data_IF_096589458512
#
_entry.id   IF_096589458512
#
_cell.length_a   1.000
_cell.length_b   1.000
_cell.length_c   1.000
_cell.angle_alpha   90.00
_cell.angle_beta   90.00
_cell.angle_gamma   90.00
#
_symmetry.space_group_name_H-M   'P 1'
#
loop_
_entity.id
_entity.type
_entity.pdbx_description
1 polymer ?
#
# COMPACT_ATOMS: atom_id res chain seq x y z
N UNK A 1 8.71 81.33 -4.21
CA UNK A 1 8.98 80.07 -4.66
C UNK A 1 10.24 80.59 -6.14
N UNK A 2 11.41 80.15 -6.66
CA UNK A 2 11.85 79.76 -7.75
C UNK A 2 11.15 79.07 -8.44
N UNK A 3 10.98 79.09 -9.72
CA UNK A 3 10.89 78.09 -10.90
C UNK A 3 11.29 77.04 -11.01
N UNK A 4 12.75 77.37 -10.44
CA UNK A 4 13.64 75.97 -10.10
C UNK A 4 13.36 74.66 -9.29
N UNK A 5 12.33 75.20 -8.28
CA UNK A 5 12.14 74.43 -7.11
C UNK A 5 10.73 73.94 -7.22
N UNK A 6 10.22 74.59 -8.27
CA UNK A 6 8.70 73.88 -9.10
C UNK A 6 9.31 72.86 -9.74
N UNK A 7 10.18 73.24 -10.66
CA UNK A 7 10.60 72.16 -11.65
C UNK A 7 11.30 70.60 -10.88
N UNK A 8 12.14 71.24 -9.81
CA UNK A 8 12.66 70.00 -8.93
C UNK A 8 11.27 69.13 -8.23
N UNK A 9 10.30 70.12 -7.85
CA UNK A 9 9.31 68.69 -7.38
C UNK A 9 8.29 68.35 -8.47
N UNK A 10 8.46 68.51 -9.48
CA UNK A 10 7.77 67.86 -10.91
C UNK A 10 8.71 66.91 -11.18
N UNK A 11 9.76 66.99 -11.02
CA UNK A 11 10.73 65.70 -11.32
C UNK A 11 10.83 64.90 -10.49
N UNK A 12 10.42 65.03 -8.93
CA UNK A 12 10.59 64.06 -7.97
C UNK A 12 8.80 63.51 -8.18
N UNK A 13 7.89 64.52 -8.16
CA UNK A 13 7.00 63.83 -8.62
C UNK A 13 6.48 62.54 -9.57
N UNK A 14 7.20 63.08 -10.56
CA UNK A 14 7.07 61.94 -12.12
C UNK A 14 8.23 60.83 -11.25
N UNK A 15 9.12 61.33 -10.61
CA UNK A 15 10.10 60.11 -10.16
C UNK A 15 9.17 58.64 -9.27
N UNK A 16 8.68 59.66 -8.30
CA UNK A 16 7.83 58.55 -7.58
C UNK A 16 6.40 58.17 -8.06
N UNK A 17 5.99 58.71 -8.98
CA UNK A 17 4.93 58.05 -9.62
C UNK A 17 5.24 56.56 -10.61
N UNK A 18 6.83 57.03 -11.55
CA UNK A 18 7.66 56.20 -11.60
C UNK A 18 7.92 54.73 -11.04
N UNK A 19 8.07 54.79 -9.70
CA UNK A 19 8.50 54.13 -8.64
C UNK A 19 7.34 53.00 -8.41
N UNK A 20 6.56 53.90 -8.26
CA UNK A 20 4.90 53.30 -7.54
C UNK A 20 5.02 52.62 -9.07
N UNK A 21 4.68 52.72 -10.43
CA UNK A 21 3.81 52.11 -11.08
C UNK A 21 4.90 50.82 -11.14
N UNK A 22 6.29 50.95 -11.31
CA UNK A 22 6.85 49.76 -11.14
C UNK A 22 6.61 48.55 -9.89
N UNK A 23 6.66 49.23 -8.68
CA UNK A 23 6.31 48.43 -7.14
C UNK A 23 4.85 48.17 -7.77
N UNK A 24 3.57 48.60 -8.29
CA UNK A 24 2.48 47.98 -8.68
C UNK A 24 3.04 46.40 -9.62
N UNK A 25 3.23 46.92 -10.43
CA UNK A 25 4.02 45.99 -11.84
C UNK A 25 4.35 44.68 -11.49
N UNK A 26 5.55 45.00 -10.59
CA UNK A 26 6.27 43.60 -9.82
C UNK A 26 5.05 43.05 -9.18
N UNK A 27 4.48 43.55 -7.97
CA UNK A 27 3.45 43.40 -7.50
C UNK A 27 2.32 42.34 -7.88
N UNK A 28 1.41 42.93 -9.30
CA UNK A 28 1.13 42.16 -10.45
C UNK A 28 1.77 40.91 -10.62
N UNK A 29 2.62 41.00 -10.78
CA UNK A 29 3.40 39.92 -11.93
C UNK A 29 3.74 38.73 -10.27
N UNK A 30 4.09 39.14 -9.13
CA UNK A 30 4.24 38.39 -8.37
C UNK A 30 2.91 37.27 -7.71
N UNK A 31 1.69 38.71 -7.99
CA UNK A 31 0.27 37.89 -8.00
C UNK A 31 0.02 36.61 -8.73
N UNK A 32 0.39 37.27 -10.16
CA UNK A 32 -0.24 36.14 -10.92
C UNK A 32 0.59 35.11 -11.19
N UNK A 33 1.71 35.30 -10.71
CA UNK A 33 2.77 33.62 -10.52
C UNK A 33 2.26 32.93 -9.50
N UNK A 34 1.86 33.43 -8.48
CA UNK A 34 1.29 32.65 -7.20
C UNK A 34 -0.25 31.83 -7.93
N UNK A 35 -1.18 32.84 -8.33
CA UNK A 35 -2.11 32.39 -8.74
C UNK A 35 -1.99 31.17 -9.63
N UNK A 36 -1.15 30.86 -10.83
CA UNK A 36 -0.39 29.92 -11.30
C UNK A 36 -0.28 28.85 -10.59
N UNK A 37 0.51 29.07 -9.67
CA UNK A 37 1.38 28.28 -9.20
C UNK A 37 -0.05 27.28 -7.91
N UNK A 38 -1.16 28.13 -7.73
CA UNK A 38 -1.78 27.76 -6.60
C UNK A 38 -2.71 26.72 -7.82
N UNK A 39 -3.20 26.79 -8.55
CA UNK A 39 -3.86 26.31 -9.92
C UNK A 39 -3.03 25.20 -10.16
N UNK A 40 -1.68 24.99 -9.92
CA UNK A 40 -0.99 23.79 -10.59
C UNK A 40 -1.15 23.21 -9.29
N UNK A 41 -1.15 23.64 -8.28
CA UNK A 41 -1.31 22.68 -7.06
C UNK A 41 -2.30 22.03 -6.76
N UNK A 42 -4.08 23.09 -7.10
CA UNK A 42 -4.88 22.37 -7.10
C UNK A 42 -5.58 21.32 -8.07
N UNK A 43 -4.87 21.60 -9.10
CA UNK A 43 -5.27 20.37 -10.11
C UNK A 43 -4.38 19.15 -9.84
N UNK A 44 -3.17 19.13 -9.41
CA UNK A 44 -2.41 17.79 -9.11
C UNK A 44 -3.14 17.55 -7.88
N UNK A 45 -3.46 18.24 -6.66
CA UNK A 45 -4.29 17.43 -5.40
C UNK A 45 -5.33 16.79 -5.75
N UNK A 46 -6.28 17.44 -7.11
CA UNK A 46 -7.81 16.41 -8.12
C UNK A 46 -6.79 15.24 -8.06
N UNK A 47 -6.07 15.36 -9.18
CA UNK A 47 -5.72 14.18 -9.31
C UNK A 47 -5.15 13.14 -8.83
N UNK A 48 -3.88 13.36 -7.61
CA UNK A 48 -3.87 12.73 -6.07
C UNK A 48 -4.65 12.10 -6.02
N UNK A 49 -6.11 12.84 -5.70
CA UNK A 49 -7.15 12.42 -5.07
C UNK A 49 -8.17 11.51 -5.67
N UNK A 50 -8.44 11.38 -6.88
CA UNK A 50 -8.57 10.77 -8.18
C UNK A 50 -7.58 9.40 -7.94
N UNK A 51 -6.32 9.12 -8.12
CA UNK A 51 -5.71 8.03 -8.10
C UNK A 51 -6.31 7.45 -7.20
N UNK A 52 -5.76 8.35 -5.81
CA UNK A 52 -6.14 7.75 -4.61
C UNK A 52 -7.76 6.60 -3.94
N UNK A 53 -7.99 7.09 -4.58
CA UNK A 53 -9.90 6.92 -4.61
C UNK A 53 -9.83 5.40 -5.52
N UNK A 54 -8.94 5.17 -7.02
CA UNK A 54 -8.84 4.43 -7.60
C UNK A 54 -8.10 3.41 -6.92
N UNK A 55 -7.36 3.67 -6.03
CA UNK A 55 -6.71 2.37 -5.37
C UNK A 55 -7.15 1.95 -4.12
N UNK A 56 -8.02 2.61 -3.48
CA UNK A 56 -8.68 2.43 -2.74
C UNK A 56 -9.89 1.26 -3.11
N UNK A 57 -11.05 1.96 -4.22
CA UNK A 57 -11.30 0.65 -5.10
C UNK A 57 -11.03 -0.43 -5.82
N UNK A 58 -9.87 -0.33 -5.90
CA UNK A 58 -8.95 -1.67 -6.73
C UNK A 58 -8.46 -2.19 -5.18
N UNK A 59 -8.50 -1.99 -3.75
CA UNK A 59 -7.91 -2.90 -2.98
C UNK A 59 -9.10 -2.97 -1.90
N UNK A 60 -10.51 -2.59 -2.36
CA UNK A 60 -11.64 -2.81 -1.66
C UNK A 60 -11.26 -2.35 -0.28
N UNK A 61 -10.48 -1.43 0.32
CA UNK A 61 -10.39 -0.28 1.17
C UNK A 61 -11.44 0.65 1.54
N UNK A 62 -12.47 1.34 2.13
CA UNK A 62 -12.46 2.45 2.18
C UNK A 62 -11.79 3.63 1.88
N UNK A 63 -12.16 4.87 0.96
CA UNK A 63 -11.55 5.57 0.73
C UNK A 63 -11.45 6.93 2.51
N UNK A 64 -9.82 7.08 2.48
CA UNK A 64 -9.76 7.80 3.71
C UNK A 64 -10.80 9.29 3.85
N UNK A 65 -10.59 9.42 4.82
CA UNK A 65 -11.45 10.92 4.48
C UNK A 65 -10.10 12.02 4.58
N UNK A 66 -10.70 13.02 3.75
CA UNK A 66 -9.69 13.72 3.48
C UNK A 66 -9.41 15.10 3.95
N UNK A 67 -10.78 15.47 4.61
CA UNK A 67 -10.76 16.93 5.14
C UNK A 67 -9.22 17.11 6.71
N UNK A 68 -8.83 17.90 6.35
CA UNK A 68 -7.49 18.23 7.30
C UNK A 68 -8.13 18.46 8.60
N UNK A 69 -6.70 17.53 9.66
CA UNK A 69 -7.15 17.61 11.00
C UNK A 69 -6.90 19.28 11.39
N UNK A 70 -7.86 19.46 12.29
CA UNK A 70 -7.57 20.91 12.51
C UNK A 70 -6.79 21.04 13.70
N UNK A 71 -5.38 20.23 14.07
CA UNK A 71 -4.27 20.72 14.52
C UNK A 71 -3.34 20.96 13.67
N UNK A 72 -3.53 20.11 12.00
CA UNK A 72 -2.67 20.67 11.12
C UNK A 72 -2.94 21.61 10.26
N UNK A 73 -4.60 22.30 10.72
CA UNK A 73 -5.02 23.68 9.87
C UNK A 73 -4.70 24.37 10.98
N UNK A 74 -4.62 25.13 11.99
CA UNK A 74 -4.04 25.47 13.09
C UNK A 74 -2.57 25.62 12.96
N UNK A 75 -1.71 24.70 12.34
CA UNK A 75 -0.08 25.48 11.80
C UNK A 75 0.10 25.46 10.86
N UNK A 76 -0.52 25.47 9.85
CA UNK A 76 -1.02 25.83 8.57
C UNK A 76 -1.41 27.71 8.47
N UNK A 77 -2.00 27.86 9.55
CA UNK A 77 -2.78 29.13 9.78
C UNK A 77 -1.67 29.98 10.53
N UNK A 78 -0.19 29.72 10.65
CA UNK A 78 0.67 30.31 11.35
C UNK A 78 1.61 30.89 10.29
N UNK A 79 1.57 29.92 9.30
CA UNK A 79 2.26 30.14 7.98
C UNK A 79 1.42 31.81 7.46
N UNK A 80 2.48 32.77 7.53
CA UNK A 80 1.87 33.87 6.98
C UNK A 80 2.87 34.30 5.67
N UNK A 81 3.92 33.73 5.46
CA UNK A 81 4.28 33.71 4.09
C UNK A 81 3.62 33.08 2.96
N UNK A 82 3.13 33.15 2.00
CA UNK A 82 2.36 32.47 1.13
C UNK A 82 3.44 31.46 0.25
N UNK A 83 4.65 31.96 -0.36
CA UNK A 83 5.71 31.48 -1.01
C UNK A 83 5.74 30.05 -0.25
N UNK A 84 6.56 30.51 1.16
CA UNK A 84 6.46 29.41 2.04
C UNK A 84 5.34 28.53 1.92
N UNK A 85 4.07 28.68 2.17
CA UNK A 85 3.25 27.83 1.71
C UNK A 85 2.64 26.99 0.58
N UNK A 86 3.11 27.58 -0.42
CA UNK A 86 2.85 26.94 -1.72
C UNK A 86 4.08 25.74 -1.68
N UNK A 87 5.35 25.99 -1.44
CA UNK A 87 6.64 25.45 -1.30
C UNK A 87 6.35 23.98 -0.22
N UNK A 88 5.38 24.55 0.96
CA UNK A 88 5.01 23.72 1.85
C UNK A 88 4.32 22.38 1.04
N UNK A 89 3.01 23.07 0.60
CA UNK A 89 2.28 22.18 -0.17
C UNK A 89 3.32 21.29 -1.28
N UNK A 90 3.84 21.65 -2.05
CA UNK A 90 4.20 21.50 -3.08
C UNK A 90 5.29 19.73 -2.65
N UNK A 91 5.64 20.07 -1.14
CA UNK A 91 6.57 19.18 -0.63
C UNK A 91 5.70 17.81 0.06
N UNK A 92 4.76 18.57 0.43
CA UNK A 92 3.56 17.01 0.68
C UNK A 92 3.04 16.66 -0.34
N UNK A 93 2.91 17.22 -1.31
CA UNK A 93 1.92 16.50 -2.58
C UNK A 93 3.56 15.50 -3.22
N UNK A 94 4.59 15.50 -3.22
CA UNK A 94 5.40 14.47 -3.28
C UNK A 94 5.62 13.60 -2.84
N UNK A 95 5.55 14.04 -1.06
CA UNK A 95 5.89 13.04 -0.04
C UNK A 95 4.51 11.67 -0.69
N UNK A 96 3.45 12.19 -0.66
CA UNK A 96 1.82 11.92 -0.71
C UNK A 96 2.07 10.66 -2.32
N UNK A 97 2.74 11.67 -3.30
CA UNK A 97 2.98 10.43 -4.44
C UNK A 97 3.70 9.21 -3.97
N UNK A 98 5.22 9.72 -2.85
CA UNK A 98 5.85 8.81 -2.54
C UNK A 98 5.19 7.36 -1.97
N UNK A 99 4.45 8.17 -0.67
CA UNK A 99 3.90 7.24 -0.10
C UNK A 99 2.57 6.36 -0.89
N UNK A 100 1.93 6.61 -1.70
CA UNK A 100 0.97 6.15 -2.73
C UNK A 100 2.04 5.13 -3.56
N UNK A 101 2.99 5.43 -3.84
CA UNK A 101 3.83 4.61 -4.67
C UNK A 101 4.49 3.02 -3.93
N UNK A 102 4.99 3.19 -2.57
CA UNK A 102 5.53 2.50 -1.62
C UNK A 102 4.10 1.95 -1.76
N UNK A 103 2.89 2.32 -0.95
CA UNK A 103 1.53 1.27 -0.73
C UNK A 103 1.17 0.54 -2.13
N UNK A 104 0.95 0.69 -3.40
CA UNK A 104 1.43 0.05 -4.55
C UNK A 104 2.37 -0.85 -4.45
N UNK A 105 3.32 -0.78 -4.69
CA UNK A 105 4.73 -1.92 -4.18
C UNK A 105 4.42 -2.82 -3.28
N UNK A 106 3.78 -2.55 -2.12
CA UNK A 106 2.88 -2.97 -0.97
C UNK A 106 2.29 -4.42 -1.24
N UNK A 107 0.92 -3.22 -1.86
CA UNK A 107 0.08 -4.43 -2.63
C UNK A 107 0.32 -5.49 -3.22
N UNK A 108 1.48 -5.59 -4.00
CA UNK A 108 1.69 -5.99 -5.57
C UNK A 108 2.80 -7.33 -4.83
N UNK A 109 3.28 -7.25 -3.02
CA UNK A 109 3.80 -8.49 -2.66
C UNK A 109 2.67 -9.24 -2.32
N UNK A 110 2.86 -10.61 -1.93
CA UNK A 110 2.41 -11.82 -1.57
C UNK A 110 1.94 -10.76 -0.23
N UNK A 111 0.64 -11.43 0.23
CA UNK A 111 -0.28 -10.75 1.53
C UNK A 111 0.33 -11.62 2.61
N UNK A 112 1.13 -12.51 2.33
CA UNK A 112 1.72 -13.52 4.11
C UNK A 112 2.70 -13.91 3.81
N UNK A 113 3.56 -12.77 4.67
CA UNK A 113 5.10 -12.63 5.17
C UNK A 113 6.01 -12.25 4.06
N UNK A 114 5.29 -10.88 3.26
CA UNK A 114 6.25 -10.41 2.56
C UNK A 114 8.00 -10.10 2.91
N UNK A 115 8.50 -10.60 2.04
CA UNK A 115 10.16 -10.80 2.21
C UNK A 115 10.87 -11.73 2.67
N UNK A 116 9.62 -13.17 2.92
CA UNK A 116 9.99 -14.59 3.25
C UNK A 116 10.29 -15.11 1.80
N UNK A 117 11.20 -16.23 2.15
CA UNK A 117 11.72 -17.15 0.54
C UNK A 117 10.57 -18.09 0.17
N UNK A 118 10.08 -18.24 -0.39
CA UNK A 118 8.51 -18.52 -1.22
C UNK A 118 8.90 -20.04 -0.53
N UNK A 119 9.81 -20.88 -0.24
CA UNK A 119 10.15 -22.00 0.51
C UNK A 119 9.35 -22.15 1.88
N UNK A 120 9.82 -21.43 2.60
CA UNK A 120 9.38 -21.48 3.98
C UNK A 120 8.37 -20.74 3.94
N UNK A 121 7.51 -20.20 3.41
CA UNK A 121 6.15 -19.56 3.21
C UNK A 121 5.19 -20.91 3.04
N UNK A 122 5.24 -21.47 1.83
CA UNK A 122 4.90 -22.67 1.70
C UNK A 122 4.87 -23.71 2.65
N UNK A 123 5.97 -23.78 3.45
CA UNK A 123 6.16 -24.93 5.25
C UNK A 123 5.65 -24.36 5.59
N UNK A 124 5.32 -23.15 6.32
CA UNK A 124 4.26 -23.04 7.30
C UNK A 124 2.78 -23.11 6.66
N UNK A 125 2.20 -22.92 5.51
CA UNK A 125 1.24 -22.96 5.00
C UNK A 125 0.85 -24.96 5.23
N UNK A 126 1.48 -25.60 4.36
CA UNK A 126 1.62 -26.48 4.36
C UNK A 126 1.67 -27.66 5.94
N UNK A 127 2.50 -27.21 6.78
CA UNK A 127 2.64 -27.32 7.84
C UNK A 127 1.81 -27.48 9.34
N UNK A 128 1.29 -25.95 8.89
CA UNK A 128 0.00 -25.70 10.10
C UNK A 128 -1.43 -26.57 9.15
N UNK A 129 -1.64 -26.84 8.01
CA UNK A 129 -2.23 -27.90 7.72
C UNK A 129 -2.50 -29.17 7.89
N UNK A 130 -1.28 -29.44 8.01
CA UNK A 130 -0.72 -31.23 8.68
C UNK A 130 -0.98 -31.43 10.27
N UNK A 131 -0.40 -30.11 10.73
CA UNK A 131 -0.32 -30.28 12.06
C UNK A 131 -2.06 -30.32 12.54
N UNK A 132 -2.89 -29.90 11.97
CA UNK A 132 -4.30 -29.34 12.32
C UNK A 132 -5.18 -30.93 11.79
N UNK A 133 -4.54 -31.37 10.92
CA UNK A 133 -5.05 -32.96 10.79
C UNK A 133 -4.73 -34.14 11.60
N UNK A 134 -3.23 -33.86 12.10
CA UNK A 134 -2.87 -34.52 13.09
C UNK A 134 -3.72 -34.18 14.16
N UNK A 135 -3.84 -33.10 14.83
CA UNK A 135 -4.80 -33.18 15.73
C UNK A 135 -5.95 -33.58 15.63
N UNK A 136 -6.72 -33.59 14.27
CA UNK A 136 -7.80 -33.79 14.29
C UNK A 136 -8.18 -35.23 14.21
N UNK A 137 -6.85 -36.26 13.95
CA UNK A 137 -6.38 -37.79 14.01
C UNK A 137 -6.75 -38.43 15.22
N UNK A 138 -5.61 -37.94 16.05
CA UNK A 138 -5.71 -38.40 17.68
C UNK A 138 -7.31 -37.87 18.57
N UNK A 139 -7.84 -36.58 18.03
CA UNK A 139 -9.28 -36.70 18.52
C UNK A 139 -9.97 -37.94 18.37
N UNK A 140 -9.68 -38.31 16.88
CA UNK A 140 -10.24 -39.36 16.11
C UNK A 140 -10.11 -40.88 16.94
N UNK A 141 -9.08 -40.89 17.24
CA UNK A 141 -8.37 -42.01 17.97
C UNK A 141 -9.35 -42.05 19.43
N UNK A 142 -8.83 -40.79 19.73
CA UNK A 142 -9.41 -40.90 21.28
C UNK A 142 -10.92 -41.27 22.08
N UNK A 143 -11.76 -40.75 20.97
CA UNK A 143 -13.18 -40.61 20.21
C UNK A 143 -13.69 -42.41 20.00
N UNK A 144 -12.63 -42.95 19.16
CA UNK A 144 -13.07 -44.14 18.75
C UNK A 144 -12.44 -45.24 19.68
N UNK A 145 -11.62 -45.18 20.69
CA UNK A 145 -11.32 -45.98 21.45
C UNK A 145 -10.21 -47.03 20.47
N UNK A 146 -9.78 -46.66 19.50
CA UNK A 146 -8.72 -46.88 18.82
C UNK A 146 -8.95 -48.30 18.13
N UNK A 147 -9.58 -48.74 17.29
CA UNK A 147 -9.73 -50.25 16.44
C UNK A 147 -10.89 -49.60 15.54
N UNK A 148 -10.63 -50.28 14.13
CA UNK A 148 -11.77 -49.97 13.03
C UNK A 148 -11.27 -49.94 11.46
N UNK A 149 -11.87 -50.81 10.13
CA UNK A 149 -11.45 -50.37 8.95
C UNK A 149 -11.75 -48.72 8.82
N UNK A 150 -12.24 -48.47 9.72
CA UNK A 150 -12.21 -46.95 9.10
C UNK A 150 -11.13 -46.14 9.61
N UNK A 151 -9.87 -46.68 10.41
CA UNK A 151 -8.60 -46.40 10.74
C UNK A 151 -7.90 -45.89 9.82
N UNK A 152 -8.01 -46.61 8.70
CA UNK A 152 -6.97 -46.76 7.64
C UNK A 152 -7.25 -45.77 6.50
N UNK A 153 -8.82 -45.58 6.38
CA UNK A 153 -9.39 -44.12 5.57
C UNK A 153 -9.10 -42.89 6.16
N UNK A 154 -8.84 -43.00 7.81
CA UNK A 154 -8.52 -41.57 8.22
C UNK A 154 -6.97 -41.35 8.28
N UNK A 155 -6.09 -42.32 8.38
CA UNK A 155 -4.23 -42.47 7.77
C UNK A 155 -4.30 -42.27 7.01
N UNK A 156 -5.05 -42.34 5.77
CA UNK A 156 -4.44 -41.90 4.46
C UNK A 156 -5.08 -40.83 3.90
N UNK A 157 -6.23 -41.11 3.98
CA UNK A 157 -7.22 -39.53 3.21
C UNK A 157 -7.12 -38.46 3.78
N UNK A 158 -7.06 -38.49 5.46
CA UNK A 158 -6.76 -37.05 6.26
C UNK A 158 -5.98 -36.32 5.85
N UNK A 159 -4.36 -36.80 5.82
CA UNK A 159 -3.13 -36.18 5.23
C UNK A 159 -3.63 -35.53 3.47
N UNK A 160 -3.55 -36.66 2.84
CA UNK A 160 -4.01 -36.18 1.59
C UNK A 160 -5.08 -34.80 1.23
N UNK A 161 -5.98 -34.79 1.67
CA UNK A 161 -7.12 -34.01 2.07
C UNK A 161 -6.29 -32.98 2.58
N UNK A 162 -5.17 -32.73 3.35
CA UNK A 162 -4.95 -31.88 4.28
C UNK A 162 -3.83 -30.85 3.36
N UNK A 163 -2.73 -31.90 2.40
CA UNK A 163 -2.31 -31.28 1.46
C UNK A 163 -2.89 -30.84 0.41
N UNK A 164 -3.82 -31.41 -0.05
CA UNK A 164 -4.78 -30.40 -0.87
C UNK A 164 -5.71 -29.57 -0.92
N UNK A 165 -6.15 -29.18 0.64
CA UNK A 165 -6.28 -27.77 1.11
C UNK A 165 -5.37 -27.09 1.23
N UNK A 166 -4.01 -27.34 1.90
CA UNK A 166 -3.06 -26.58 1.51
C UNK A 166 -2.76 -25.82 0.55
N UNK A 167 -2.48 -26.77 -0.55
CA UNK A 167 -1.96 -26.41 -1.62
C UNK A 167 -3.49 -25.06 -2.38
N UNK A 168 -4.26 -25.55 -2.36
CA UNK A 168 -5.44 -24.42 -2.26
C UNK A 168 -5.39 -22.84 -1.53
N UNK A 169 -4.88 -23.32 -0.29
CA UNK A 169 -4.29 -22.21 0.48
C UNK A 169 -2.99 -21.24 0.24
N UNK A 170 -2.34 -21.89 -0.25
CA UNK A 170 -1.50 -21.54 -0.81
C UNK A 170 -1.20 -20.43 -2.03
N UNK A 171 -2.17 -20.92 -3.06
CA UNK A 171 -2.94 -20.47 -4.02
C UNK A 171 -3.75 -18.95 -3.76
N UNK A 172 -4.29 -19.42 -2.88
CA UNK A 172 -5.16 -17.95 -1.97
C UNK A 172 -4.20 -16.99 -1.45
N UNK A 173 -3.48 -17.47 -0.71
CA UNK A 173 -2.56 -16.41 0.31
C UNK A 173 -0.92 -16.12 0.01
N UNK A 174 -1.08 -16.54 -1.45
CA UNK A 174 0.36 -16.12 -2.01
C UNK A 174 -0.39 -15.02 -3.19
N UNK A 175 -1.86 -14.68 -3.70
CA UNK A 175 -2.12 -14.12 -4.70
C UNK A 175 -1.95 -12.59 -4.33
N UNK A 176 -1.16 -11.75 -5.34
CA UNK A 176 -0.75 -10.27 -4.81
C UNK A 176 -2.55 -9.80 -5.10
N UNK A 177 -2.55 -8.49 -4.02
CA UNK A 177 -3.55 -7.67 -3.70
C UNK A 177 -4.05 -6.91 -5.42
N UNK A 178 -2.99 -6.22 -6.02
CA UNK A 178 -3.06 -5.53 -7.16
C UNK A 178 -2.02 -6.46 -8.00
N UNK A 179 -2.93 -6.59 -9.54
CA UNK A 179 -1.81 -7.15 -10.39
C UNK A 179 -0.47 -6.72 -10.68
N UNK A 180 0.87 -7.35 -10.72
CA UNK A 180 1.84 -6.52 -11.55
C UNK A 180 1.76 -6.02 -13.02
N UNK A 181 2.38 -4.75 -12.41
CA UNK A 181 2.57 -4.01 -14.05
C UNK A 181 3.43 -4.02 -14.36
N UNK A 182 3.54 -3.89 -16.02
CA UNK A 182 5.01 -4.27 -16.60
C UNK A 182 5.29 -2.23 -16.85
N UNK A 183 6.50 -2.21 -17.34
CA UNK A 183 7.31 -0.53 -17.79
C UNK A 183 6.01 0.15 -18.94
N UNK A 184 5.23 -0.73 -19.15
CA UNK A 184 4.30 -0.09 -20.24
C UNK A 184 2.87 0.01 -19.68
N UNK A 185 2.63 -0.42 -18.29
CA UNK A 185 1.25 -0.48 -17.76
C UNK A 185 0.72 -1.82 -18.09
N UNK A 186 0.89 -2.37 -18.71
CA UNK A 186 0.12 -3.58 -18.99
C UNK A 186 0.16 -4.82 -17.57
N UNK A 187 -1.28 -5.27 -17.23
CA UNK A 187 -0.91 -6.50 -16.33
C UNK A 187 0.09 -7.61 -16.73
N UNK A 188 0.96 -7.99 -15.71
CA UNK A 188 1.61 -8.87 -15.94
C UNK A 188 0.78 -10.28 -15.07
N UNK A 189 0.29 -11.78 -15.65
CA UNK A 189 0.14 -12.76 -14.91
C UNK A 189 1.12 -12.87 -13.74
N UNK A 190 0.49 -12.91 -12.67
CA UNK A 190 1.32 -13.19 -11.13
C UNK A 190 1.78 -15.09 -11.36
N UNK A 191 2.93 -15.38 -11.68
CA UNK A 191 2.96 -16.57 -11.33
C UNK A 191 3.69 -16.62 -10.43
N UNK A 192 2.14 -17.12 -9.35
CA UNK A 192 2.52 -17.74 -8.23
C UNK A 192 3.42 -18.77 -8.07
N UNK A 193 4.66 -19.07 -7.56
CA UNK A 193 5.57 -20.39 -7.47
C UNK A 193 4.44 -21.44 -7.03
N UNK A 194 4.25 -22.67 -7.26
CA UNK A 194 3.52 -23.62 -6.32
C UNK A 194 4.37 -24.81 -6.29
N UNK A 195 5.20 -25.27 -5.39
CA UNK A 195 5.67 -26.96 -5.21
C UNK A 195 4.90 -27.95 -4.88
N UNK A 196 4.20 -28.13 -5.36
CA UNK A 196 3.66 -29.87 -5.06
C UNK A 196 4.49 -30.68 -4.17
N UNK A 197 5.31 -30.67 -4.47
CA UNK A 197 6.72 -31.58 -4.00
C UNK A 197 6.37 -31.57 -2.47
N UNK A 198 6.63 -30.48 -1.93
CA UNK A 198 6.53 -29.95 -0.61
C UNK A 198 5.43 -30.87 0.19
N UNK A 199 4.07 -30.26 0.02
CA UNK A 199 2.98 -30.97 0.17
C UNK A 199 3.28 -32.75 0.21
N UNK A 200 3.35 -33.08 -0.80
CA UNK A 200 3.34 -34.73 -0.86
C UNK A 200 4.77 -35.27 0.29
N UNK A 201 5.56 -34.75 0.25
CA UNK A 201 6.50 -35.01 1.02
C UNK A 201 6.19 -35.12 3.17
N UNK A 202 5.18 -34.00 3.14
CA UNK A 202 5.12 -33.26 4.02
C UNK A 202 3.63 -34.41 4.17
N UNK A 203 2.87 -34.79 3.59
CA UNK A 203 1.88 -35.27 3.93
C UNK A 203 2.31 -37.25 4.17
N UNK A 204 3.56 -37.60 3.28
CA UNK A 204 4.08 -38.71 3.68
C UNK A 204 4.79 -38.65 5.25
N UNK A 205 4.87 -37.86 5.34
CA UNK A 205 5.95 -37.59 6.87
C UNK A 205 4.92 -38.22 7.98
N UNK A 206 3.56 -37.19 7.78
CA UNK A 206 2.38 -37.02 8.86
C UNK A 206 1.69 -38.31 8.49
N UNK A 207 2.10 -39.03 7.15
CA UNK A 207 1.05 -40.91 7.20
C UNK A 207 2.23 -41.11 8.23
N UNK A 208 3.62 -41.29 8.08
CA UNK A 208 4.25 -42.08 8.59
C UNK A 208 4.14 -41.87 10.63
N UNK A 209 4.22 -40.54 10.71
CA UNK A 209 4.12 -40.52 11.95
C UNK A 209 2.90 -41.01 12.62
N UNK A 210 2.03 -40.39 12.09
CA UNK A 210 0.63 -41.00 12.73
C UNK A 210 0.43 -42.67 13.02
N UNK A 211 1.15 -43.35 11.84
CA UNK A 211 0.75 -44.78 11.96
C UNK A 211 1.73 -45.19 13.13
N UNK A 212 3.10 -44.70 12.74
CA UNK A 212 3.90 -45.09 14.19
C UNK A 212 2.96 -44.41 15.62
N UNK A 213 2.58 -43.80 15.89
CA UNK A 213 1.61 -43.61 17.26
C UNK A 213 0.18 -44.52 16.99
N UNK A 214 -0.16 -44.65 16.49
CA UNK A 214 -1.03 -45.76 16.23
C UNK A 214 -1.28 -47.22 16.55
N UNK A 215 -0.18 -47.78 16.27
CA UNK A 215 0.52 -49.01 15.73
C UNK A 215 1.59 -49.35 17.55
N UNK A 216 2.42 -48.40 17.66
CA UNK A 216 3.99 -48.60 18.45
C UNK A 216 3.22 -47.54 19.77
N UNK A 217 2.69 -46.37 20.23
CA UNK A 217 2.45 -45.76 21.14
C UNK A 217 1.02 -46.21 21.67
#
# INVERSE_FOLDING_TARGET
MSLSAYDDLVHELARLDADSAASTAQAARRLERRRSALADVRSDLDEQTARIAELCSALRTTTPDLVPDPAVEEAEAAVQDPDAALAHAQTALREAEAARTATVRAAQRPTLLPGVHHVLRELLVYGSCMIACLIGQFAYLAASGGGGEALWSVVFLSPVLAALVGYLLVGAANRPRLPLTDRHGKPVKPVVPRNPRLGVTLAVCTMALFAYFAFFA
#
